data_IF_494152209977
#
_entry.id   IF_494152209977
#
_cell.length_a   1.000
_cell.length_b   1.000
_cell.length_c   1.000
_cell.angle_alpha   90.00
_cell.angle_beta   90.00
_cell.angle_gamma   90.00
#
_symmetry.space_group_name_H-M   'P 1'
#
loop_
_entity.id
_entity.type
_entity.pdbx_description
1 polymer ?
#
# COMPACT_ATOMS: atom_id res chain seq x y z
N UNK A 1 -9.63 -53.71 31.46
CA UNK A 1 -10.87 -53.02 31.70
C UNK A 1 -10.63 -51.56 31.67
N UNK A 2 -11.18 -51.33 29.96
CA UNK A 2 -11.39 -49.70 30.26
C UNK A 2 -9.97 -48.80 30.23
N UNK A 3 -9.67 -48.31 28.91
CA UNK A 3 -10.60 -47.74 27.97
C UNK A 3 -10.60 -46.61 27.87
N UNK A 4 -10.56 -45.02 28.02
CA UNK A 4 -10.67 -43.69 27.34
C UNK A 4 -9.98 -43.03 26.87
N UNK A 5 -10.37 -42.61 25.90
CA UNK A 5 -9.21 -41.38 24.81
C UNK A 5 -9.59 -40.38 24.93
N UNK A 6 -8.35 -39.88 24.70
CA UNK A 6 -8.63 -38.52 24.77
C UNK A 6 -9.28 -38.15 23.46
N UNK A 7 -9.89 -36.70 23.08
CA UNK A 7 -10.32 -36.63 21.70
C UNK A 7 -9.24 -35.47 21.26
N UNK A 8 -8.91 -35.28 19.72
CA UNK A 8 -8.12 -34.23 19.77
C UNK A 8 -8.22 -33.38 19.28
N UNK A 9 -8.18 -32.25 19.57
CA UNK A 9 -8.56 -30.87 19.38
C UNK A 9 -8.18 -30.49 17.97
N UNK A 10 -8.71 -30.69 16.86
CA UNK A 10 -7.97 -30.55 15.55
C UNK A 10 -8.47 -28.87 15.61
N UNK A 11 -7.23 -27.82 15.34
CA UNK A 11 -6.94 -26.56 15.36
C UNK A 11 -7.72 -26.64 13.83
N UNK A 12 -9.28 -26.30 13.67
CA UNK A 12 -9.14 -25.40 12.54
C UNK A 12 -8.61 -24.38 11.79
N UNK A 13 -7.42 -24.72 11.44
CA UNK A 13 -6.85 -23.84 10.59
C UNK A 13 -7.42 -22.15 9.65
N UNK A 14 -7.85 -20.73 10.26
CA UNK A 14 -8.80 -20.12 9.92
C UNK A 14 -7.83 -19.73 8.53
N UNK A 15 -8.48 -20.49 7.57
CA UNK A 15 -8.24 -19.80 5.69
C UNK A 15 -8.30 -17.97 5.87
N UNK A 16 -7.40 -17.32 6.08
CA UNK A 16 -7.42 -16.01 6.07
C UNK A 16 -7.15 -16.13 4.40
N UNK A 17 -8.47 -15.52 3.96
CA UNK A 17 -9.07 -15.00 2.59
C UNK A 17 -8.45 -13.81 2.13
N UNK A 18 -7.08 -14.62 1.37
CA UNK A 18 -6.63 -13.31 0.45
C UNK A 18 -7.97 -12.16 -0.05
N UNK A 19 -7.68 -10.96 0.33
CA UNK A 19 -8.36 -9.57 -0.10
C UNK A 19 -8.69 -9.96 -1.53
N UNK A 20 -9.17 -10.19 -2.14
CA UNK A 20 -9.02 -10.27 -3.57
C UNK A 20 -9.92 -9.04 -4.22
N UNK A 21 -8.46 -8.51 -4.67
CA UNK A 21 -9.11 -6.94 -5.22
C UNK A 21 -9.68 -7.45 -6.48
N UNK A 22 -11.16 -6.60 -6.31
CA UNK A 22 -12.09 -7.44 -7.58
C UNK A 22 -11.57 -7.37 -8.74
N UNK A 23 -11.42 -7.98 -9.54
CA UNK A 23 -10.80 -8.14 -11.26
C UNK A 23 -11.13 -7.13 -11.68
N UNK A 24 -10.40 -6.61 -12.42
CA UNK A 24 -10.77 -5.22 -13.57
C UNK A 24 -11.72 -5.52 -14.50
N UNK A 25 -12.31 -6.65 -14.89
CA UNK A 25 -13.67 -6.75 -15.14
C UNK A 25 -14.80 -6.80 -14.63
N UNK A 26 -14.65 -7.54 -13.48
CA UNK A 26 -15.84 -6.89 -12.35
C UNK A 26 -15.90 -5.46 -12.18
N UNK A 27 -15.29 -4.45 -11.81
CA UNK A 27 -14.87 -3.53 -11.63
C UNK A 27 -15.81 -2.42 -12.54
N UNK A 28 -15.28 -2.77 -13.99
CA UNK A 28 -16.04 -2.07 -15.20
C UNK A 28 -17.39 -2.54 -15.73
N UNK A 29 -17.63 -3.67 -14.73
CA UNK A 29 -18.91 -4.06 -14.82
C UNK A 29 -20.19 -3.73 -13.94
N UNK A 30 -19.57 -3.39 -12.66
CA UNK A 30 -20.07 -2.75 -11.40
C UNK A 30 -20.35 -1.42 -11.87
N UNK A 31 -19.87 -0.59 -12.82
CA UNK A 31 -19.93 0.76 -13.25
C UNK A 31 -20.67 0.72 -14.01
N UNK A 32 -20.46 0.13 -15.28
CA UNK A 32 -21.52 0.14 -16.46
C UNK A 32 -22.67 0.16 -16.01
N UNK A 33 -22.49 -1.28 -14.69
CA UNK A 33 -24.29 -2.08 -14.47
C UNK A 33 -24.88 -0.81 -14.00
N UNK A 34 -23.81 -0.45 -12.55
CA UNK A 34 -24.75 1.25 -12.11
C UNK A 34 -25.52 2.00 -13.23
N UNK A 35 -24.57 2.65 -14.14
CA UNK A 35 -25.11 3.54 -15.23
C UNK A 35 -26.25 3.18 -15.91
N UNK A 36 -26.03 2.08 -16.23
CA UNK A 36 -27.26 1.34 -17.09
C UNK A 36 -28.51 1.54 -16.20
N UNK A 37 -28.45 0.81 -14.87
CA UNK A 37 -29.41 1.28 -13.96
C UNK A 37 -29.88 2.30 -13.64
N UNK A 38 -29.05 3.49 -13.24
CA UNK A 38 -29.34 4.92 -13.07
C UNK A 38 -30.58 5.71 -14.11
N UNK A 39 -30.18 4.92 -15.37
CA UNK A 39 -30.49 5.58 -16.80
C UNK A 39 -29.78 6.67 -17.36
N UNK A 40 -28.13 6.70 -16.66
CA UNK A 40 -26.93 7.44 -17.19
C UNK A 40 -26.72 7.03 -18.96
N UNK A 41 -26.49 5.40 -19.06
CA UNK A 41 -26.68 4.89 -20.03
C UNK A 41 -27.87 4.60 -20.66
N UNK A 42 -28.34 5.46 -21.72
CA UNK A 42 -30.08 5.38 -21.86
C UNK A 42 -29.89 4.38 -22.63
N UNK A 43 -31.54 3.36 -22.80
CA UNK A 43 -31.46 2.35 -23.66
C UNK A 43 -30.82 2.33 -25.24
N UNK A 44 -30.08 1.29 -25.34
CA UNK A 44 -29.91 1.40 -27.40
C UNK A 44 -28.37 1.93 -27.39
N UNK A 45 -27.94 2.96 -26.25
CA UNK A 45 -26.62 3.09 -25.97
C UNK A 45 -25.69 2.15 -26.54
N UNK A 46 -24.70 2.39 -27.76
CA UNK A 46 -23.44 1.18 -28.31
C UNK A 46 -22.35 1.15 -27.20
N UNK A 47 -22.06 0.29 -26.53
CA UNK A 47 -20.85 -0.48 -25.98
C UNK A 47 -20.01 -0.90 -27.00
N UNK A 48 -18.48 -0.66 -26.52
CA UNK A 48 -17.59 -2.00 -27.54
C UNK A 48 -16.62 -1.86 -26.79
N UNK A 49 -15.74 -3.17 -26.78
CA UNK A 49 -14.67 -3.32 -26.29
C UNK A 49 -13.46 -2.54 -26.24
N UNK A 50 -13.44 -1.81 -27.38
CA UNK A 50 -12.56 -0.81 -28.04
C UNK A 50 -12.96 0.46 -26.87
N UNK A 51 -14.22 0.61 -27.09
CA UNK A 51 -14.60 1.98 -26.20
C UNK A 51 -14.50 1.76 -24.95
N UNK A 52 -14.88 1.02 -24.59
CA UNK A 52 -14.41 0.36 -22.81
C UNK A 52 -13.10 0.29 -22.62
N UNK A 53 -12.36 0.20 -23.49
CA UNK A 53 -11.15 0.03 -23.09
C UNK A 53 -10.27 0.89 -23.08
N UNK A 54 -10.68 2.09 -23.81
CA UNK A 54 -9.96 3.50 -24.08
C UNK A 54 -10.44 4.17 -22.12
N UNK A 55 -11.78 4.23 -22.56
CA UNK A 55 -12.74 4.69 -21.15
C UNK A 55 -12.45 4.52 -19.78
N UNK A 56 -11.92 3.04 -20.04
CA UNK A 56 -11.09 2.39 -18.46
C UNK A 56 -9.82 2.73 -18.17
N UNK A 57 -8.86 3.18 -19.24
CA UNK A 57 -7.59 2.84 -19.43
C UNK A 57 -7.47 1.48 -19.36
N UNK A 58 -8.11 -0.20 -19.96
CA UNK A 58 -7.89 -0.90 -19.56
C UNK A 58 -7.61 -1.71 -20.82
N UNK A 59 -6.67 -2.96 -20.84
CA UNK A 59 -6.77 -4.10 -22.49
C UNK A 59 -8.08 -4.24 -22.48
N UNK A 60 -7.88 -5.05 -24.08
CA UNK A 60 -9.70 -5.11 -24.66
C UNK A 60 -9.83 -6.50 -23.56
N UNK A 61 -9.22 -7.13 -23.19
CA UNK A 61 -9.66 -8.66 -22.69
C UNK A 61 -10.69 -8.66 -21.51
N UNK A 62 -10.23 -7.68 -20.81
CA UNK A 62 -11.16 -7.38 -19.11
C UNK A 62 -12.37 -6.55 -19.84
N UNK A 63 -11.95 -5.61 -20.80
CA UNK A 63 -13.27 -4.85 -21.35
C UNK A 63 -14.60 -5.83 -21.93
N UNK A 64 -13.53 -6.53 -22.87
CA UNK A 64 -14.95 -8.30 -23.26
C UNK A 64 -15.43 -8.50 -22.26
N UNK A 65 -14.65 -9.18 -21.12
CA UNK A 65 -15.09 -10.13 -20.04
C UNK A 65 -16.17 -8.98 -19.48
N UNK A 66 -15.95 -7.94 -19.10
CA UNK A 66 -17.09 -7.19 -18.42
C UNK A 66 -18.38 -7.19 -19.06
N UNK A 67 -18.30 -6.71 -20.41
CA UNK A 67 -19.17 -6.76 -21.51
C UNK A 67 -20.38 -8.24 -21.65
N UNK A 68 -19.52 -9.12 -21.76
CA UNK A 68 -19.61 -10.58 -21.62
C UNK A 68 -20.68 -10.77 -20.53
N UNK A 69 -20.12 -10.42 -19.33
CA UNK A 69 -21.32 -10.71 -18.01
C UNK A 69 -22.47 -10.00 -18.05
N UNK A 70 -22.08 -8.47 -18.17
CA UNK A 70 -23.48 -7.42 -18.62
C UNK A 70 -24.36 -8.52 -19.68
N UNK A 71 -24.02 -8.75 -20.82
CA UNK A 71 -25.08 -9.19 -21.61
C UNK A 71 -25.30 -10.18 -21.13
N UNK A 72 -25.18 -11.26 -20.11
CA UNK A 72 -25.14 -12.53 -19.81
C UNK A 72 -26.63 -12.15 -18.40
N UNK A 73 -26.21 -10.99 -17.20
CA UNK A 73 -27.13 -10.28 -16.64
C UNK A 73 -28.44 -9.42 -17.38
N UNK A 74 -28.01 -9.54 -18.79
CA UNK A 74 -29.36 -9.36 -19.68
C UNK A 74 -29.27 -7.51 -19.82
N UNK A 75 -28.25 -6.73 -19.38
CA UNK A 75 -28.19 -5.26 -19.29
C UNK A 75 -27.72 -4.84 -20.80
N UNK A 76 -26.94 -5.55 -21.33
CA UNK A 76 -26.58 -5.55 -22.49
C UNK A 76 -27.25 -6.53 -23.69
N UNK A 77 -27.78 -6.30 -24.65
CA UNK A 77 -27.54 -6.92 -25.93
C UNK A 77 -26.79 -6.78 -27.18
N UNK A 78 -26.62 -8.29 -27.92
CA UNK A 78 -25.55 -8.33 -28.74
C UNK A 78 -26.10 -7.27 -29.94
N UNK A 79 -25.88 -6.56 -30.46
CA UNK A 79 -25.85 -6.07 -31.75
C UNK A 79 -25.26 -6.70 -33.05
N UNK A 80 -26.00 -6.63 -34.04
CA UNK A 80 -26.16 -7.10 -35.18
C UNK A 80 -24.75 -7.00 -35.83
N UNK A 81 -23.89 -5.86 -35.73
CA UNK A 81 -22.75 -5.64 -35.68
C UNK A 81 -21.93 -6.09 -34.99
N UNK A 82 -20.44 -5.20 -34.98
CA UNK A 82 -19.23 -5.30 -33.58
C UNK A 82 -20.35 -4.21 -32.52
N UNK A 83 -20.07 -5.06 -31.08
CA UNK A 83 -20.09 -4.33 -30.00
C UNK A 83 -21.75 -4.75 -29.75
N UNK A 84 -21.85 -3.89 -28.29
CA UNK A 84 -23.02 -4.32 -27.94
C UNK A 84 -24.09 -3.23 -27.75
N UNK A 85 -25.35 -3.02 -27.36
CA UNK A 85 -26.66 -2.32 -27.32
C UNK A 85 -27.05 -2.36 -25.35
N UNK A 86 -27.36 -1.02 -24.96
CA UNK A 86 -27.97 -1.41 -23.31
C UNK A 86 -29.38 -1.47 -23.95
N UNK A 87 -29.79 -2.96 -23.17
CA UNK A 87 -31.04 -3.11 -23.12
C UNK A 87 -32.26 -2.54 -22.12
N UNK A 88 -33.06 -2.68 -22.37
CA UNK A 88 -34.53 -1.74 -21.41
C UNK A 88 -34.44 -2.67 -20.24
N UNK A 89 -34.03 -1.90 -19.28
CA UNK A 89 -34.28 -2.53 -17.86
C UNK A 89 -35.63 -2.92 -17.26
N UNK A 90 -35.58 -4.54 -17.24
CA UNK A 90 -36.15 -5.39 -16.72
C UNK A 90 -36.22 -4.97 -15.30
N UNK A 91 -36.99 -4.69 -14.37
CA UNK A 91 -37.76 -4.37 -12.94
C UNK A 91 -37.05 -5.59 -12.34
N UNK A 92 -35.21 -5.14 -12.30
CA UNK A 92 -34.79 -5.89 -10.99
C UNK A 92 -34.49 -5.82 -9.95
N UNK A 93 -34.43 -4.97 -8.63
CA UNK A 93 -34.04 -4.75 -7.69
C UNK A 93 -32.76 -5.18 -7.22
N UNK A 94 -31.34 -5.01 -8.00
CA UNK A 94 -30.32 -5.20 -7.10
C UNK A 94 -30.13 -5.10 -5.75
N UNK A 95 -29.78 -5.79 -5.03
CA UNK A 95 -29.36 -5.26 -3.27
C UNK A 95 -29.09 -4.86 -2.87
N UNK A 96 -29.84 -4.19 -2.32
CA UNK A 96 -29.46 -2.98 -0.98
C UNK A 96 -28.36 -2.95 -0.71
N UNK A 97 -27.08 -2.34 -1.04
CA UNK A 97 -25.53 -2.07 -0.23
C UNK A 97 -24.38 -1.33 -0.53
N UNK A 98 -24.68 -0.34 -1.65
CA UNK A 98 -23.34 0.51 -2.46
C UNK A 98 -24.05 1.63 -2.34
N UNK A 99 -23.71 2.70 -1.57
CA UNK A 99 -23.99 4.03 -1.82
C UNK A 99 -23.09 4.64 -2.81
N UNK A 100 -24.12 5.13 -3.86
CA UNK A 100 -23.31 5.41 -4.90
C UNK A 100 -23.58 7.22 -5.06
N UNK A 101 -22.23 7.45 -4.87
CA UNK A 101 -21.75 9.23 -4.67
C UNK A 101 -22.84 9.81 -6.20
N UNK A 102 -23.31 11.06 -5.66
CA UNK A 102 -24.23 11.56 -6.10
C UNK A 102 -23.36 12.34 -7.99
N UNK A 103 -24.52 12.67 -8.84
CA UNK A 103 -24.90 13.32 -9.76
C UNK A 103 -23.49 14.50 -10.53
N UNK A 104 -23.51 13.87 -11.79
CA UNK A 104 -23.04 15.19 -13.07
C UNK A 104 -21.39 15.52 -12.83
N UNK A 105 -20.56 16.35 -12.19
CA UNK A 105 -19.44 16.88 -12.39
C UNK A 105 -18.28 16.20 -11.60
N UNK A 106 -18.49 15.27 -10.73
CA UNK A 106 -17.67 14.07 -9.94
C UNK A 106 -16.93 13.03 -10.41
N UNK A 107 -17.70 12.61 -11.51
CA UNK A 107 -17.48 11.11 -12.08
C UNK A 107 -16.37 11.52 -13.25
N UNK A 108 -15.38 12.30 -13.15
CA UNK A 108 -14.32 11.85 -13.52
C UNK A 108 -13.83 10.78 -12.21
N UNK A 109 -14.14 9.37 -13.04
CA UNK A 109 -13.01 8.61 -12.48
C UNK A 109 -11.94 9.32 -12.59
N UNK A 110 -11.52 9.44 -11.00
CA UNK A 110 -9.85 9.43 -11.18
C UNK A 110 -9.58 8.15 -11.68
N UNK A 111 -8.71 8.41 -13.09
CA UNK A 111 -8.29 7.32 -13.81
C UNK A 111 -6.57 7.08 -12.89
N UNK A 112 -7.18 6.65 -11.77
CA UNK A 112 -6.16 6.00 -11.30
C UNK A 112 -5.63 5.16 -12.05
N UNK A 113 -4.51 6.08 -12.95
CA UNK A 113 -3.65 5.17 -13.86
C UNK A 113 -3.71 3.69 -13.59
N UNK A 114 -3.67 2.28 -14.33
CA UNK A 114 -4.21 0.92 -14.12
C UNK A 114 -3.09 0.44 -12.96
N UNK A 115 -1.35 1.19 -13.46
CA UNK A 115 -1.03 0.85 -12.42
C UNK A 115 -1.11 1.19 -11.26
N UNK A 116 -1.63 2.09 -10.63
CA UNK A 116 -2.10 2.40 -9.41
C UNK A 116 -3.08 1.82 -8.64
N UNK A 117 -3.55 1.35 -9.01
CA UNK A 117 -4.82 -0.22 -8.87
C UNK A 117 -3.68 -0.98 -7.70
N UNK A 118 -2.62 -1.74 -8.78
CA UNK A 118 -1.95 -2.79 -8.08
C UNK A 118 -0.78 -1.95 -7.44
N UNK A 119 0.12 -0.94 -7.63
CA UNK A 119 0.87 -0.60 -7.14
C UNK A 119 1.26 -0.98 -5.69
N UNK A 120 0.51 -0.13 -4.82
CA UNK A 120 0.42 -0.72 -3.35
C UNK A 120 1.14 -1.66 -2.78
N UNK A 121 -0.27 -2.50 -3.58
CA UNK A 121 -0.31 -4.58 -2.91
C UNK A 121 0.69 -4.85 -3.49
N UNK A 122 1.78 -4.44 -4.88
CA UNK A 122 2.83 -5.04 -5.13
C UNK A 122 4.03 -4.74 -4.09
N UNK A 123 3.88 -3.49 -3.94
CA UNK A 123 5.00 -2.74 -3.24
C UNK A 123 4.94 -3.37 -1.69
N UNK A 124 3.80 -3.53 -1.18
CA UNK A 124 3.48 -3.97 0.21
C UNK A 124 4.46 -5.55 0.16
N UNK A 125 3.67 -6.33 -0.97
CA UNK A 125 4.07 -7.47 -0.64
C UNK A 125 5.30 -7.83 -1.42
N UNK A 126 6.44 -7.04 -2.14
CA UNK A 126 7.82 -7.17 -1.94
C UNK A 126 8.33 -7.30 -0.83
N UNK A 127 8.01 -5.86 -0.26
CA UNK A 127 8.77 -5.13 0.31
C UNK A 127 8.69 -6.07 2.04
N UNK A 128 7.62 -6.01 2.30
CA UNK A 128 7.63 -7.90 3.13
C UNK A 128 8.51 -8.98 3.18
N UNK A 129 8.31 -9.20 2.06
CA UNK A 129 9.59 -10.07 1.87
C UNK A 129 10.64 -10.33 1.70
N UNK A 130 11.30 -8.72 1.26
CA UNK A 130 13.03 -8.57 1.35
C UNK A 130 13.39 -8.95 2.91
N UNK A 131 12.30 -8.74 4.02
CA UNK A 131 12.83 -9.39 5.20
C UNK A 131 13.30 -10.88 5.73
N UNK A 132 12.72 -11.55 4.14
CA UNK A 132 13.27 -13.01 4.06
C UNK A 132 14.53 -13.77 3.09
N UNK A 133 14.12 -13.15 2.64
CA UNK A 133 15.30 -13.16 1.45
C UNK A 133 15.24 -12.09 0.19
N UNK A 134 16.58 -12.05 -0.67
CA UNK A 134 15.86 -11.67 -1.85
C UNK A 134 15.38 -12.22 -3.07
N UNK A 135 14.56 -11.39 -3.29
CA UNK A 135 13.73 -12.12 -4.78
C UNK A 135 14.14 -11.24 -6.14
N UNK A 136 13.89 -12.53 -7.02
CA UNK A 136 13.77 -12.04 -8.54
C UNK A 136 12.28 -11.52 -9.07
N UNK A 137 12.30 -10.39 -9.30
CA UNK A 137 10.52 -10.05 -9.82
C UNK A 137 10.99 -9.92 -11.36
N UNK A 138 9.42 -11.21 -11.78
CA UNK A 138 9.23 -11.48 -13.15
C UNK A 138 8.15 -10.78 -13.48
N UNK A 139 8.23 -9.87 -14.76
CA UNK A 139 7.46 -8.78 -14.92
C UNK A 139 6.18 -9.08 -15.75
N UNK A 140 6.10 -10.32 -16.58
CA UNK A 140 5.48 -11.79 -17.06
C UNK A 140 4.63 -12.04 -15.84
N UNK A 141 4.82 -12.78 -14.86
CA UNK A 141 3.86 -13.74 -14.36
C UNK A 141 3.26 -12.38 -13.24
N UNK A 142 3.79 -11.20 -12.87
CA UNK A 142 3.20 -10.28 -12.67
C UNK A 142 2.06 -9.77 -12.67
N UNK A 143 2.39 -9.75 -14.50
CA UNK A 143 1.05 -8.94 -15.54
C UNK A 143 0.01 -10.17 -15.19
N UNK A 144 0.22 -11.39 -15.56
CA UNK A 144 -0.80 -12.82 -15.55
C UNK A 144 -1.48 -12.65 -13.78
N UNK A 145 -0.75 -12.52 -12.79
CA UNK A 145 -1.37 -12.35 -11.54
C UNK A 145 -2.18 -11.58 -11.42
N UNK A 146 -2.13 -10.79 -11.39
CA UNK A 146 -3.04 -9.39 -11.31
C UNK A 146 -3.75 -8.69 -12.49
N UNK A 147 -3.60 -9.85 -13.61
CA UNK A 147 -4.60 -9.63 -14.89
C UNK A 147 -4.78 -8.14 -14.93
N UNK A 148 -3.22 -7.99 -15.39
CA UNK A 148 -2.98 -6.37 -16.12
C UNK A 148 -2.33 -6.60 -17.69
N UNK A 149 -2.13 -5.47 -18.46
CA UNK A 149 -0.51 -6.05 -19.46
C UNK A 149 0.61 -5.96 -18.85
N UNK A 150 1.58 -5.83 -19.67
CA UNK A 150 2.85 -5.94 -19.47
C UNK A 150 3.12 -4.61 -19.22
N UNK A 151 2.37 -4.35 -20.19
CA UNK A 151 3.07 -2.28 -20.15
C UNK A 151 2.98 -2.19 -18.48
N UNK A 152 1.91 -2.50 -18.25
CA UNK A 152 1.31 -1.82 -16.64
C UNK A 152 2.04 -2.49 -15.53
N UNK A 153 2.71 -3.60 -15.49
CA UNK A 153 3.16 -4.55 -15.20
C UNK A 153 4.54 -3.78 -14.71
N UNK A 154 5.45 -3.73 -16.37
CA UNK A 154 6.75 -2.56 -16.33
C UNK A 154 6.43 -1.75 -15.67
N UNK A 155 4.95 -0.70 -15.54
CA UNK A 155 5.50 0.95 -14.89
C UNK A 155 5.47 0.62 -13.40
N UNK A 156 4.72 -0.56 -12.70
CA UNK A 156 4.72 -1.17 -11.37
C UNK A 156 6.12 -0.64 -10.98
N UNK A 157 6.57 -2.36 -11.86
CA UNK A 157 8.45 -1.89 -11.46
C UNK A 157 9.49 -1.44 -11.85
N UNK A 158 9.07 0.17 -12.71
CA UNK A 158 9.86 1.03 -12.67
C UNK A 158 9.69 1.92 -11.60
N UNK A 159 8.65 2.03 -11.11
CA UNK A 159 8.06 2.78 -10.03
C UNK A 159 9.08 2.08 -8.62
N UNK A 160 8.84 1.09 -8.64
CA UNK A 160 9.25 0.16 -7.70
C UNK A 160 10.75 0.52 -7.45
N UNK A 161 11.65 0.59 -8.60
CA UNK A 161 12.89 1.16 -9.16
C UNK A 161 12.78 2.44 -8.53
N UNK A 162 12.42 3.44 -8.75
CA UNK A 162 12.42 4.71 -8.20
C UNK A 162 12.31 4.94 -6.42
N UNK A 163 11.82 4.33 -6.14
CA UNK A 163 11.49 4.04 -4.50
C UNK A 163 12.76 2.71 -3.98
N UNK A 164 13.51 2.38 -4.95
CA UNK A 164 15.04 1.75 -4.70
C UNK A 164 14.27 0.21 -4.25
N UNK A 165 13.24 0.18 -4.17
CA UNK A 165 12.44 -1.14 -3.80
C UNK A 165 12.99 -2.24 -4.74
N UNK A 166 13.19 -2.28 -5.45
CA UNK A 166 13.99 -3.44 -6.78
C UNK A 166 15.07 -2.08 -7.49
N UNK A 167 16.29 -3.55 -8.24
CA UNK A 167 17.05 -2.86 -8.64
C UNK A 167 17.35 -3.80 -10.08
N UNK A 168 18.24 -3.44 -11.10
CA UNK A 168 18.55 -4.86 -11.92
C UNK A 168 19.94 -4.96 -11.55
N UNK A 169 20.05 -6.27 -11.86
CA UNK A 169 21.17 -7.35 -11.63
C UNK A 169 21.74 -6.75 -12.61
N UNK A 170 23.43 -7.37 -12.72
CA UNK A 170 24.42 -7.18 -14.04
C UNK A 170 23.88 -8.11 -15.14
N UNK A 171 22.75 -9.04 -15.09
CA UNK A 171 22.07 -9.61 -16.22
C UNK A 171 20.44 -8.89 -16.55
N UNK A 172 20.54 -7.59 -16.16
CA UNK A 172 19.42 -6.95 -16.42
C UNK A 172 17.98 -7.74 -16.27
N UNK A 173 17.99 -8.47 -14.61
CA UNK A 173 16.83 -8.76 -14.36
C UNK A 173 16.60 -8.07 -13.42
N UNK A 174 15.40 -7.74 -12.90
CA UNK A 174 14.46 -7.05 -11.76
C UNK A 174 14.91 -8.32 -10.09
N UNK A 175 15.78 -7.42 -9.59
CA UNK A 175 15.84 -8.18 -8.01
C UNK A 175 15.49 -7.12 -7.15
N UNK A 176 14.31 -7.60 -6.17
CA UNK A 176 14.12 -7.11 -4.83
C UNK A 176 15.19 -7.58 -3.61
N UNK A 177 16.63 -6.48 -3.18
CA UNK A 177 17.65 -6.73 -2.24
C UNK A 177 17.11 -7.49 -1.04
N UNK A 178 17.31 -8.55 -0.66
CA UNK A 178 17.31 -8.73 1.07
C UNK A 178 17.76 -7.45 2.17
N UNK A 179 17.00 -7.56 2.54
CA UNK A 179 17.10 -6.53 3.92
C UNK A 179 17.75 -6.91 5.01
N UNK A 180 18.93 -6.90 4.53
CA UNK A 180 19.75 -7.58 5.81
C UNK A 180 20.50 -6.41 6.90
N UNK A 181 20.53 -7.06 8.26
CA UNK A 181 20.90 -6.72 9.48
C UNK A 181 21.97 -4.94 9.03
N UNK A 182 22.93 -5.47 7.99
CA UNK A 182 23.99 -4.90 7.80
C UNK A 182 23.52 -3.41 6.94
N UNK A 183 22.06 -3.90 5.79
CA UNK A 183 21.82 -2.93 4.88
C UNK A 183 20.81 -2.09 5.72
N UNK A 184 19.92 -2.54 6.93
CA UNK A 184 19.34 -1.72 7.55
C UNK A 184 20.25 -1.13 8.37
N UNK A 185 21.53 -1.02 8.66
CA UNK A 185 22.22 -0.56 9.70
C UNK A 185 22.72 1.06 8.63
N UNK A 186 23.73 0.57 7.53
CA UNK A 186 23.70 1.87 6.61
C UNK A 186 22.18 2.34 6.14
N UNK A 187 20.80 1.99 5.65
CA UNK A 187 20.02 2.79 6.08
C UNK A 187 19.84 4.00 6.86
N UNK A 188 20.04 3.56 8.36
CA UNK A 188 19.68 4.06 9.37
C UNK A 188 20.80 5.19 9.65
N UNK A 189 21.91 4.77 8.86
CA UNK A 189 23.35 5.60 9.52
C UNK A 189 22.63 6.77 8.48
N UNK A 190 22.23 6.99 7.15
CA UNK A 190 21.85 7.91 6.60
C UNK A 190 20.44 8.92 6.99
N UNK A 191 19.67 8.20 7.18
CA UNK A 191 18.79 9.05 8.32
C UNK A 191 19.64 9.56 9.24
N UNK A 192 19.88 9.23 10.54
CA UNK A 192 20.46 9.86 11.69
C UNK A 192 21.74 11.12 11.09
N UNK A 193 22.20 11.00 10.45
CA UNK A 193 22.97 11.82 9.86
C UNK A 193 22.37 13.09 9.09
N UNK A 194 21.67 12.82 8.37
CA UNK A 194 20.73 13.84 7.70
C UNK A 194 19.11 14.31 7.96
N UNK A 195 18.36 13.69 9.21
CA UNK A 195 16.84 13.60 9.65
C UNK A 195 17.53 15.01 10.58
N UNK A 196 18.31 14.73 11.43
CA UNK A 196 18.23 15.90 12.45
C UNK A 196 18.51 17.28 11.94
N UNK A 197 19.65 16.97 11.27
CA UNK A 197 19.39 18.53 10.45
C UNK A 197 18.70 19.08 9.49
N UNK A 198 17.87 18.28 8.47
CA UNK A 198 16.59 18.61 8.24
C UNK A 198 15.86 19.27 9.03
N UNK A 199 15.67 18.50 10.23
CA UNK A 199 14.85 18.98 11.37
C UNK A 199 14.81 20.44 12.20
N UNK A 200 16.42 20.79 11.92
CA UNK A 200 16.88 22.18 12.64
C UNK A 200 16.56 22.83 11.38
N UNK A 201 16.72 23.07 10.41
CA UNK A 201 16.46 23.81 9.14
C UNK A 201 14.85 23.91 9.08
N UNK A 202 13.60 23.41 9.41
CA UNK A 202 12.32 23.18 9.44
C UNK A 202 11.73 23.61 10.49
N UNK A 203 12.66 23.70 11.77
CA UNK A 203 12.05 24.66 12.52
C UNK A 203 11.90 25.57 12.66
N UNK A 204 12.24 26.69 11.72
CA UNK A 204 11.73 27.62 11.76
C UNK A 204 10.46 27.86 10.85
N UNK A 205 10.80 26.93 10.09
CA UNK A 205 9.61 27.03 8.77
C UNK A 205 8.17 26.46 9.29
N UNK A 206 8.35 25.71 10.60
CA UNK A 206 6.71 25.20 10.92
C UNK A 206 5.36 26.02 11.23
N UNK A 207 4.83 25.40 10.18
CA UNK A 207 3.22 26.36 10.81
C UNK A 207 2.92 26.37 12.31
N UNK A 208 2.75 27.28 13.11
CA UNK A 208 2.10 27.75 14.42
C UNK A 208 1.49 26.43 15.11
N UNK A 209 0.50 25.99 14.15
CA UNK A 209 -0.66 24.98 14.45
C UNK A 209 -0.04 23.56 14.10
N UNK A 210 1.24 23.26 13.62
CA UNK A 210 1.34 21.91 13.24
C UNK A 210 2.39 21.08 14.42
N UNK A 211 2.73 21.57 15.21
CA UNK A 211 3.55 21.18 16.53
C UNK A 211 2.23 20.24 17.25
N UNK A 212 1.69 21.58 17.68
CA UNK A 212 0.32 21.60 18.62
C UNK A 212 -0.37 19.85 18.28
N UNK A 213 -0.54 19.63 16.58
CA UNK A 213 -1.54 19.02 15.88
C UNK A 213 -0.87 17.65 16.34
N UNK A 214 0.14 17.70 16.22
CA UNK A 214 1.07 16.04 16.28
C UNK A 214 0.94 15.39 17.57
N UNK A 215 1.33 16.26 18.41
CA UNK A 215 1.58 16.62 20.37
C UNK A 215 0.09 16.07 20.38
N UNK A 216 -1.37 16.22 20.18
CA UNK A 216 -2.11 15.82 20.78
C UNK A 216 -2.43 14.27 19.82
N UNK A 217 -1.96 14.33 18.44
CA UNK A 217 -2.17 12.84 18.21
C UNK A 217 -1.23 12.27 18.71
N UNK A 218 -0.06 12.00 18.90
CA UNK A 218 0.36 11.10 19.95
C UNK A 218 0.40 10.80 21.32
N UNK A 219 0.01 11.95 21.73
CA UNK A 219 -0.90 11.70 23.33
C UNK A 219 -1.96 10.71 23.07
N UNK A 220 -2.83 11.25 22.23
CA UNK A 220 -3.81 10.23 22.11
C UNK A 220 -3.37 8.69 21.96
N UNK A 221 -2.35 8.75 20.77
CA UNK A 221 -1.69 7.58 20.59
C UNK A 221 -1.75 6.74 21.67
N UNK A 222 -0.54 7.16 22.64
CA UNK A 222 -0.37 6.72 24.23
C UNK A 222 -1.40 6.28 24.97
N UNK A 223 -2.24 6.87 24.94
CA UNK A 223 -3.30 6.96 25.88
C UNK A 223 -4.15 5.61 25.10
N UNK A 224 -4.35 5.23 23.95
CA UNK A 224 -4.57 4.45 23.61
C UNK A 224 -4.17 2.90 22.45
N UNK A 225 -2.81 2.67 23.08
CA UNK A 225 -1.86 2.12 22.34
C UNK A 225 -2.32 0.58 22.23
N UNK A 226 -3.33 -0.35 23.01
CA UNK A 226 -3.70 -1.23 22.78
C UNK A 226 -4.55 -1.72 21.67
N UNK A 227 -5.36 -0.23 20.86
CA UNK A 227 -5.98 -0.29 19.57
C UNK A 227 -5.63 0.29 18.49
N UNK A 228 -4.32 0.63 18.62
CA UNK A 228 -3.83 1.24 17.26
C UNK A 228 -3.20 0.14 16.08
N UNK A 229 -3.59 0.96 14.63
CA UNK A 229 -3.79 0.18 13.83
C UNK A 229 -2.22 0.23 13.06
N UNK A 230 -2.11 -0.44 12.14
CA UNK A 230 -0.53 -0.39 11.53
C UNK A 230 -0.59 1.10 10.60
N UNK A 231 -1.45 1.25 10.08
CA UNK A 231 -1.95 2.86 9.60
C UNK A 231 -2.08 4.05 10.66
N UNK A 232 -2.18 3.80 11.26
CA UNK A 232 -2.23 4.67 12.74
C UNK A 232 -0.88 5.28 13.14
N UNK A 233 -0.06 4.16 13.49
CA UNK A 233 1.40 4.39 13.68
C UNK A 233 2.29 5.12 12.18
N UNK A 234 1.90 4.42 11.02
CA UNK A 234 2.04 4.89 9.85
C UNK A 234 1.91 6.62 9.63
N UNK A 235 1.15 7.03 10.04
CA UNK A 235 0.70 8.82 9.54
C UNK A 235 1.22 8.89 11.27
N UNK A 236 2.02 8.43 12.13
CA UNK A 236 2.89 9.00 13.16
C UNK A 236 4.00 9.11 12.58
N UNK A 237 4.47 8.80 11.87
CA UNK A 237 5.96 8.36 11.75
C UNK A 237 5.78 9.39 10.49
N UNK A 238 5.12 9.31 9.92
CA UNK A 238 5.14 10.34 8.93
C UNK A 238 4.78 11.86 9.07
N UNK A 239 4.21 11.87 10.08
CA UNK A 239 4.37 13.16 10.52
C UNK A 239 5.50 14.07 11.42
N UNK A 240 6.34 13.21 11.73
CA UNK A 240 7.51 13.89 12.21
C UNK A 240 8.79 13.30 10.95
N UNK A 241 9.08 12.17 10.71
CA UNK A 241 9.86 12.02 9.46
C UNK A 241 9.45 12.41 7.77
N UNK A 242 8.36 12.70 7.92
CA UNK A 242 7.92 13.20 6.49
C UNK A 242 7.64 14.62 6.41
N UNK A 243 6.50 14.86 7.01
CA UNK A 243 5.91 16.46 7.12
C UNK A 243 6.50 17.17 7.77
N UNK A 244 6.99 17.52 8.92
CA UNK A 244 7.72 17.80 9.60
C UNK A 244 9.31 18.07 8.66
N UNK A 245 9.51 17.29 8.49
CA UNK A 245 11.44 17.38 7.94
C UNK A 245 11.06 18.02 6.57
N UNK A 246 9.55 18.11 5.71
CA UNK A 246 9.37 18.30 4.39
C UNK A 246 9.75 20.15 4.58
N UNK A 247 9.34 20.91 5.66
CA UNK A 247 9.85 22.33 5.90
C UNK A 247 11.37 22.61 5.67
N UNK A 248 12.30 21.94 6.00
CA UNK A 248 13.37 21.92 5.10
C UNK A 248 13.99 22.96 4.32
N UNK A 249 13.08 22.84 3.43
CA UNK A 249 13.39 23.01 2.00
C UNK A 249 14.76 23.07 1.27
N UNK A 250 14.96 21.59 1.37
CA UNK A 250 16.22 21.34 0.70
C UNK A 250 16.57 19.76 -0.12
N UNK A 251 15.06 20.36 -1.45
CA UNK A 251 15.32 19.49 -2.08
C UNK A 251 16.09 18.48 -2.48
N UNK A 252 17.28 18.71 -2.61
CA UNK A 252 18.22 17.55 -2.59
C UNK A 252 18.52 16.66 -1.72
N UNK A 253 18.13 17.21 0.61
CA UNK A 253 18.43 16.49 1.27
C UNK A 253 17.26 15.46 1.40
N UNK A 254 15.93 16.12 0.88
CA UNK A 254 14.66 15.43 1.12
C UNK A 254 14.76 13.81 0.22
N UNK A 255 15.41 14.30 -0.90
CA UNK A 255 15.45 13.11 -2.22
C UNK A 255 16.26 11.91 -1.31
N UNK A 256 17.71 12.33 -0.41
CA UNK A 256 18.56 11.81 0.04
C UNK A 256 17.75 11.00 1.43
N UNK A 257 16.81 11.36 1.70
CA UNK A 257 16.26 10.82 3.09
C UNK A 257 14.89 10.06 2.84
N UNK A 258 14.48 10.15 1.24
CA UNK A 258 13.17 9.57 1.10
C UNK A 258 13.20 8.15 0.44
N UNK A 259 14.66 7.87 -0.05
CA UNK A 259 15.46 6.40 -0.29
C UNK A 259 15.29 5.48 1.34
N UNK A 260 16.30 5.55 1.91
CA UNK A 260 15.98 4.88 3.64
C UNK A 260 14.71 5.16 4.47
N UNK A 261 13.86 6.21 3.81
CA UNK A 261 12.44 6.20 4.51
C UNK A 261 11.71 5.24 3.90
N UNK A 262 11.55 5.01 2.69
CA UNK A 262 10.64 4.31 1.72
C UNK A 262 11.15 2.45 2.01
N UNK A 263 12.60 2.71 1.90
CA UNK A 263 12.79 1.04 2.15
C UNK A 263 12.89 0.58 3.50
N UNK A 264 12.63 1.43 4.73
CA UNK A 264 12.46 1.18 6.20
C UNK A 264 10.86 0.97 6.77
N UNK A 265 9.95 1.68 5.68
CA UNK A 265 8.92 1.83 5.28
C UNK A 265 8.27 -0.08 4.90
N UNK A 266 9.38 -0.76 4.34
CA UNK A 266 9.28 -2.23 5.05
C UNK A 266 9.01 -2.51 5.98
N UNK A 267 9.16 -1.93 7.07
CA UNK A 267 9.27 -2.67 8.64
C UNK A 267 7.28 -2.17 8.92
N UNK A 268 6.80 -1.58 8.16
CA UNK A 268 5.22 -1.55 8.11
C UNK A 268 4.85 -2.87 8.04
N UNK A 269 5.60 -3.11 6.91
CA UNK A 269 4.74 -4.50 6.02
C UNK A 269 4.74 -5.60 7.18
N UNK A 270 5.58 -5.25 8.16
CA UNK A 270 6.03 -6.58 9.49
C UNK A 270 4.83 -6.27 10.08
N UNK A 271 4.35 -5.23 10.08
CA UNK A 271 2.69 -5.45 11.33
C UNK A 271 1.38 -6.17 10.24
N UNK A 272 1.83 -6.31 9.47
CA UNK A 272 0.89 -7.34 8.97
C UNK A 272 0.52 -8.98 8.98
N UNK A 273 2.15 -9.20 9.87
CA UNK A 273 2.50 -10.70 10.11
C UNK A 273 2.52 -10.59 11.49
N UNK A 274 2.54 -9.67 11.84
CA UNK A 274 3.15 -9.20 13.62
C UNK A 274 2.84 -8.02 14.11
N UNK A 275 1.34 -7.75 14.35
CA UNK A 275 0.94 -6.94 14.94
C UNK A 275 1.28 -6.31 15.86
N UNK A 276 1.40 -7.04 16.84
CA UNK A 276 1.93 -6.49 18.45
C UNK A 276 3.28 -7.26 18.63
N UNK A 277 4.35 -6.70 18.28
CA UNK A 277 5.71 -6.80 18.70
C UNK A 277 6.19 -6.32 19.93
N UNK A 278 5.55 -5.23 20.71
CA UNK A 278 5.65 -4.36 21.84
C UNK A 278 4.47 -4.10 22.14
N UNK A 279 4.37 -3.87 23.76
CA UNK A 279 3.04 -4.28 24.09
C UNK A 279 2.50 -2.49 24.11
N UNK A 280 3.14 -1.31 23.80
CA UNK A 280 3.00 -0.76 22.93
C UNK A 280 4.54 -0.39 22.41
N UNK A 281 4.17 0.50 21.19
CA UNK A 281 5.54 1.26 20.37
C UNK A 281 6.02 2.40 21.06
N UNK A 282 7.45 1.66 21.16
CA UNK A 282 8.49 2.55 22.00
C UNK A 282 8.99 3.93 21.33
N UNK A 283 8.74 4.11 19.68
CA UNK A 283 8.64 4.88 19.43
C UNK A 283 7.91 6.69 19.51
N UNK A 284 6.28 6.15 20.23
CA UNK A 284 5.61 7.17 20.36
C UNK A 284 5.83 8.41 21.83
N UNK A 285 6.49 7.55 22.44
CA UNK A 285 7.23 8.86 24.09
C UNK A 285 8.20 9.40 23.04
N UNK A 286 8.85 8.92 22.28
CA UNK A 286 10.25 9.37 22.08
C UNK A 286 9.37 10.37 20.86
N UNK A 287 8.88 10.31 19.57
CA UNK A 287 8.30 11.08 18.99
C UNK A 287 7.79 12.82 19.66
N UNK A 288 6.97 12.47 20.94
CA UNK A 288 6.07 13.17 21.24
C UNK A 288 7.62 13.94 22.11
N UNK A 289 8.61 13.60 22.76
CA UNK A 289 9.73 14.20 23.53
C UNK A 289 10.22 15.15 22.41
N UNK A 290 10.60 14.41 20.92
CA UNK A 290 11.04 15.48 20.24
C UNK A 290 9.80 16.76 19.59
N UNK A 291 8.51 16.48 19.76
CA UNK A 291 7.49 17.49 19.87
C UNK A 291 7.95 18.65 20.79
N UNK A 292 7.41 17.94 21.90
CA UNK A 292 7.60 18.55 23.28
C UNK A 292 8.99 19.67 23.18
N UNK A 293 10.08 19.40 22.65
CA UNK A 293 11.74 20.05 22.39
C UNK A 293 11.52 21.00 21.63
N UNK A 294 10.91 21.13 20.37
CA UNK A 294 10.33 22.04 19.35
C UNK A 294 9.32 22.86 19.80
N UNK A 295 8.49 22.70 20.92
CA UNK A 295 7.47 23.35 21.02
C UNK A 295 8.26 24.45 22.15
N UNK A 296 9.33 24.11 22.83
CA UNK A 296 9.91 24.79 23.66
C UNK A 296 10.44 25.54 23.24
N UNK A 297 11.06 25.69 22.01
CA UNK A 297 11.93 26.22 21.41
C UNK A 297 13.48 25.28 21.40
N UNK A 298 13.67 24.43 21.83
CA UNK A 298 14.93 23.83 21.93
C UNK A 298 15.17 22.74 20.40
N UNK A 299 15.87 23.60 19.79
CA UNK A 299 15.73 22.77 18.52
C UNK A 299 16.96 21.92 18.36
N UNK A 300 18.13 22.26 19.06
CA UNK A 300 19.22 21.16 18.96
C UNK A 300 18.97 20.34 19.85
N UNK A 301 18.51 20.03 21.10
CA UNK A 301 18.20 19.22 21.70
C UNK A 301 16.91 18.38 21.49
N UNK A 302 15.89 19.12 20.71
CA UNK A 302 14.77 17.97 19.42
C UNK A 302 15.54 17.31 18.54
N UNK A 303 16.82 17.89 17.63
CA UNK A 303 17.47 17.33 16.60
C UNK A 303 18.25 16.17 17.40
N UNK A 304 18.89 16.12 18.72
CA UNK A 304 19.78 15.26 19.36
C UNK A 304 18.90 14.25 19.43
N UNK A 305 17.67 14.47 20.31
CA UNK A 305 16.44 13.34 20.44
C UNK A 305 15.82 12.46 19.02
N UNK A 306 15.75 13.28 18.18
CA UNK A 306 15.82 12.14 16.62
C UNK A 306 16.89 11.72 16.46
N UNK A 307 18.10 11.71 16.56
CA UNK A 307 19.21 11.22 16.21
C UNK A 307 19.22 10.08 16.95
N UNK A 308 19.10 9.91 18.40
CA UNK A 308 19.45 9.02 19.64
C UNK A 308 17.68 7.81 19.24
N UNK A 309 16.63 8.79 19.18
CA UNK A 309 16.05 8.16 18.24
C UNK A 309 15.77 6.63 17.36
N UNK A 310 16.18 7.35 16.48
CA UNK A 310 16.71 6.72 15.03
C UNK A 310 17.63 5.54 15.44
N UNK A 311 18.84 6.27 16.00
CA UNK A 311 19.76 4.79 16.53
C UNK A 311 19.20 3.64 16.92
N UNK A 312 18.52 3.51 18.72
CA UNK A 312 17.79 3.03 18.64
C UNK A 312 16.79 2.25 17.90
N UNK A 313 15.95 2.84 17.03
CA UNK A 313 14.84 2.21 16.05
C UNK A 313 15.59 1.28 15.34
N UNK A 314 16.80 1.93 14.87
CA UNK A 314 18.04 0.45 13.83
C UNK A 314 17.88 -0.73 14.88
N UNK A 315 17.83 -0.95 15.46
CA UNK A 315 18.43 -2.06 17.03
C UNK A 315 16.91 -2.51 16.68
N UNK A 316 15.52 -2.06 16.90
CA UNK A 316 14.53 -2.67 17.07
C UNK A 316 13.90 -3.40 15.72
N UNK A 317 14.22 -2.15 14.38
CA UNK A 317 14.13 -3.14 13.08
C UNK A 317 14.99 -3.89 12.95
N UNK A 318 15.62 -4.57 13.24
CA UNK A 318 16.61 -5.66 13.19
C UNK A 318 16.70 -6.97 13.74
N UNK A 319 15.77 -6.89 15.43
CA UNK A 319 15.90 -7.03 16.11
C UNK A 319 13.73 -8.21 15.68
N UNK A 320 13.33 -6.64 15.10
CA UNK A 320 11.48 -7.39 14.35
C UNK A 320 11.90 -7.78 13.40
N UNK A 321 12.56 -7.95 12.05
CA UNK A 321 13.30 -8.34 10.92
C UNK A 321 13.56 -9.89 11.43
N UNK A 322 14.53 -9.88 12.65
CA UNK A 322 14.73 -11.65 13.04
C UNK A 322 13.59 -12.28 13.89
N UNK A 323 13.18 -11.96 14.39
CA UNK A 323 11.43 -12.63 15.06
C UNK A 323 10.78 -13.10 14.07
N UNK A 324 9.80 -11.90 13.43
CA UNK A 324 9.08 -12.28 12.01
C UNK A 324 10.05 -13.27 11.02
N UNK A 325 11.04 -13.69 10.54
CA UNK A 325 11.78 -14.27 9.76
C UNK A 325 11.72 -15.74 10.22
N UNK A 326 11.35 -15.85 11.77
CA UNK A 326 11.65 -17.15 12.56
C UNK A 326 10.61 -17.89 12.82
N UNK A 327 9.06 -16.73 13.02
CA UNK A 327 8.10 -17.33 13.38
C UNK A 327 6.98 -17.68 12.13
N UNK A 328 7.63 -16.28 11.27
CA UNK A 328 6.72 -16.47 9.33
C UNK A 328 7.35 -16.66 8.57
N UNK A 329 6.13 -18.02 7.63
CA UNK A 329 6.48 -18.35 6.18
C UNK A 329 5.38 -17.74 5.19
N UNK A 330 6.08 -16.58 4.80
CA UNK A 330 4.74 -15.81 3.12
C UNK A 330 4.75 -17.39 2.20
N UNK A 331 3.32 -16.90 1.81
CA UNK A 331 3.02 -17.68 0.68
C UNK A 331 3.92 -17.43 -0.47
N UNK A 332 4.04 -18.18 -1.18
CA UNK A 332 4.95 -18.42 -2.51
C UNK A 332 4.11 -17.22 -3.24
N UNK A 333 4.73 -16.68 -4.11
CA UNK A 333 4.01 -15.45 -5.25
C UNK A 333 4.46 -15.84 -6.53
N UNK A 334 3.59 -16.31 -7.66
CA UNK A 334 4.35 -16.67 -8.82
C UNK A 334 4.83 -15.94 -9.24
N UNK A 335 5.28 -14.42 -9.02
CA UNK A 335 6.13 -13.48 -9.73
C UNK A 335 7.32 -13.03 -8.77
N UNK A 336 7.64 -13.70 -7.84
CA UNK A 336 8.94 -13.88 -6.75
C UNK A 336 9.20 -14.75 -6.78
N UNK A 337 10.59 -15.10 -7.12
CA UNK A 337 11.46 -16.32 -7.36
C UNK A 337 12.79 -16.18 -6.00
N UNK A 338 12.97 -16.50 -5.28
CA UNK A 338 13.90 -16.51 -4.06
C UNK A 338 14.89 -16.87 -4.85
N UNK A 339 15.83 -15.53 -4.42
CA UNK A 339 17.44 -15.70 -5.05
C UNK A 339 18.40 -17.04 -3.59
#
# INVERSE_FOLDING_TARGET
MASEGEPGSQAQGAKTVAGTVPRLYQQVFEIVAGQIVQGVLAEGTRLSESGLAEQFGISRAPARQALCELEREGLLLKSSGRGYRVAKPKDKTFGDGAAVPGSGDEMRLTQLATWARIYGEVESEIAARTSFAGWRVNETELARYYDVSRTVARDVVARLQQRGLVRKDDRSRWIAPAMTPEHVGELYELRWLLEPVALEKAASRLPPELLPKIRERLEAAISSAETLTGPDLDRLEEDLHVTMLGYCENSPMMQAISLPQALLIAHRFLYRWMPRLFGAEPFLPEHLDIVQKLEAGHVTAAADALRRHLQVSRDRAIDRIHRVTQEVHPEDLPYLEKL
#
